data_IF_178515858153
#
_entry.id   IF_178515858153
#
_cell.length_a   1.000
_cell.length_b   1.000
_cell.length_c   1.000
_cell.angle_alpha   90.00
_cell.angle_beta   90.00
_cell.angle_gamma   90.00
#
_symmetry.space_group_name_H-M   'P 1'
#
loop_
_entity.id
_entity.type
_entity.pdbx_description
1 polymer ?
#
# COMPACT_ATOMS: atom_id res chain seq x y z
N UNK A 1 -18.04 2.00 8.89
CA UNK A 1 -18.82 2.59 7.54
C UNK A 1 -20.44 2.81 8.02
N UNK A 2 -21.46 4.02 7.66
CA UNK A 2 -22.92 3.67 7.68
C UNK A 2 -23.62 3.21 6.14
N UNK A 3 -24.20 2.56 5.90
CA UNK A 3 -24.72 1.91 5.21
C UNK A 3 -25.78 2.86 4.31
N UNK A 4 -25.82 2.40 2.81
CA UNK A 4 -25.79 3.23 2.05
C UNK A 4 -27.34 2.83 0.98
N UNK A 5 -28.40 3.09 0.92
CA UNK A 5 -29.01 2.16 0.26
C UNK A 5 -29.39 2.81 -0.93
N UNK A 6 -28.96 1.15 -1.89
CA UNK A 6 -28.98 1.77 -3.48
C UNK A 6 -30.32 1.29 -3.93
N UNK A 7 -31.18 2.65 -5.08
CA UNK A 7 -32.50 2.39 -5.44
C UNK A 7 -32.29 1.40 -7.09
N UNK A 8 -30.84 1.54 -7.81
CA UNK A 8 -30.47 1.03 -8.78
C UNK A 8 -29.71 1.09 -8.89
N UNK A 9 -28.21 0.39 -9.74
CA UNK A 9 -27.39 0.75 -10.85
C UNK A 9 -27.03 -0.25 -12.16
N UNK A 10 -26.85 -0.28 -12.60
CA UNK A 10 -26.08 -0.73 -14.26
C UNK A 10 -24.19 -0.75 -14.23
N UNK A 11 -23.98 -1.76 -14.38
CA UNK A 11 -22.91 -2.29 -15.03
C UNK A 11 -22.78 -2.72 -16.22
N UNK A 12 -21.52 -2.61 -16.56
CA UNK A 12 -20.90 -2.49 -17.81
C UNK A 12 -19.40 -2.78 -18.31
N UNK A 13 -19.03 -3.95 -18.50
CA UNK A 13 -17.83 -4.68 -18.41
C UNK A 13 -17.83 -5.63 -19.93
N UNK A 14 -15.90 -5.17 -20.75
CA UNK A 14 -15.96 -6.14 -22.03
C UNK A 14 -14.61 -5.61 -22.07
N UNK A 15 -14.38 -6.54 -23.40
CA UNK A 15 -13.05 -6.62 -23.72
C UNK A 15 -12.94 -6.59 -25.45
N UNK A 16 -12.34 -5.79 -26.15
CA UNK A 16 -12.50 -6.56 -27.52
C UNK A 16 -10.80 -5.58 -27.87
N UNK A 17 -10.17 -6.63 -28.11
CA UNK A 17 -8.91 -6.68 -28.66
C UNK A 17 -7.75 -6.38 -27.57
N UNK A 18 -7.24 -5.37 -27.56
CA UNK A 18 -6.36 -4.62 -26.65
C UNK A 18 -6.83 -3.63 -25.60
N UNK A 19 -8.27 -3.45 -26.12
CA UNK A 19 -9.31 -2.24 -25.31
C UNK A 19 -9.50 -3.07 -24.37
N UNK A 20 -9.92 -2.68 -23.07
CA UNK A 20 -10.87 -3.37 -21.77
C UNK A 20 -11.45 -2.22 -21.16
N UNK A 21 -12.81 -2.33 -21.03
CA UNK A 21 -13.65 -1.48 -20.62
C UNK A 21 -14.29 -1.48 -19.19
N UNK A 22 -15.02 -0.83 -18.45
CA UNK A 22 -15.29 -1.01 -17.10
C UNK A 22 -16.13 0.45 -16.70
N UNK A 23 -17.57 0.11 -16.32
CA UNK A 23 -18.97 1.53 -16.17
C UNK A 23 -19.12 0.52 -15.14
N UNK A 24 -19.67 1.75 -14.46
CA UNK A 24 -20.78 1.04 -12.75
C UNK A 24 -20.94 2.65 -12.55
N UNK A 25 -22.64 2.49 -12.90
CA UNK A 25 -23.58 3.87 -12.49
C UNK A 25 -24.67 2.94 -11.18
N UNK A 26 -24.49 3.90 -10.27
CA UNK A 26 -25.62 3.72 -9.42
C UNK A 26 -26.48 5.03 -8.47
N UNK A 27 -27.77 4.89 -8.51
CA UNK A 27 -28.83 5.59 -7.90
C UNK A 27 -28.69 5.20 -6.58
N UNK A 28 -28.70 6.11 -5.66
CA UNK A 28 -28.47 6.33 -3.86
C UNK A 28 -29.80 6.97 -3.38
N UNK A 29 -30.16 6.30 -2.55
CA UNK A 29 -31.34 6.90 -1.72
C UNK A 29 -31.31 7.98 -0.68
N UNK A 30 -31.63 8.99 -0.36
CA UNK A 30 -31.88 9.98 0.33
C UNK A 30 -31.58 9.10 2.24
N UNK A 31 -30.24 9.84 2.78
CA UNK A 31 -29.89 9.76 3.59
C UNK A 31 -29.82 10.58 4.58
N UNK A 32 -31.00 10.19 5.66
CA UNK A 32 -30.55 11.93 6.86
C UNK A 32 -30.76 13.01 6.05
N UNK A 33 -29.51 14.08 6.11
CA UNK A 33 -29.21 15.54 5.79
C UNK A 33 -28.84 15.10 4.46
N UNK A 34 -28.13 14.05 3.60
CA UNK A 34 -27.62 13.60 2.16
C UNK A 34 -28.82 13.18 1.18
N UNK A 35 -28.88 14.39 0.41
CA UNK A 35 -29.93 13.92 -0.81
C UNK A 35 -29.42 12.70 -1.73
N UNK A 36 -30.42 12.31 -2.25
CA UNK A 36 -30.13 11.42 -3.51
C UNK A 36 -29.66 11.53 -4.68
N UNK A 37 -28.34 11.06 -4.76
CA UNK A 37 -27.31 11.05 -5.68
C UNK A 37 -27.01 10.02 -6.27
N UNK A 38 -26.43 10.28 -7.68
CA UNK A 38 -25.81 9.29 -8.41
C UNK A 38 -24.49 9.20 -8.84
N UNK A 39 -23.82 8.02 -8.51
CA UNK A 39 -22.56 7.65 -8.57
C UNK A 39 -22.21 7.03 -9.85
N UNK A 40 -20.68 7.13 -10.09
CA UNK A 40 -20.78 6.71 -11.13
C UNK A 40 -18.73 6.46 -11.11
N UNK A 41 -18.85 5.31 -11.68
CA UNK A 41 -17.06 5.07 -11.64
C UNK A 41 -16.81 4.21 -13.37
N UNK A 42 -15.89 4.96 -14.07
CA UNK A 42 -15.52 4.32 -15.00
C UNK A 42 -13.91 4.19 -15.28
N UNK A 43 -13.58 2.88 -15.91
CA UNK A 43 -12.21 2.62 -16.11
C UNK A 43 -12.07 1.84 -17.74
N UNK A 44 -10.94 2.40 -18.20
CA UNK A 44 -10.51 1.94 -19.92
C UNK A 44 -9.11 1.31 -19.59
N UNK A 45 -8.79 0.00 -20.28
CA UNK A 45 -7.37 -0.20 -20.06
C UNK A 45 -6.99 -0.19 -21.15
N UNK A 46 -5.66 -0.25 -21.83
CA UNK A 46 -5.38 -0.55 -23.70
C UNK A 46 -4.06 -1.32 -23.24
N UNK A 47 -3.67 -2.70 -23.66
CA UNK A 47 -2.44 -3.34 -23.50
C UNK A 47 -1.45 -2.72 -24.56
N UNK A 48 -0.51 -2.38 -23.86
CA UNK A 48 0.68 -1.75 -25.36
C UNK A 48 1.82 -3.21 -25.27
N UNK A 49 1.76 -3.57 -24.82
CA UNK A 49 2.66 -5.22 -24.85
C UNK A 49 1.74 -6.21 -24.62
N UNK A 50 2.48 -7.31 -24.58
CA UNK A 50 2.28 -8.92 -23.93
C UNK A 50 1.57 -8.92 -22.60
N UNK A 51 2.60 -7.93 -22.01
CA UNK A 51 2.41 -7.83 -20.01
C UNK A 51 2.28 -6.23 -19.96
N UNK A 52 2.47 -5.27 -20.96
CA UNK A 52 1.98 -3.74 -20.03
C UNK A 52 0.88 -3.20 -20.71
N UNK A 53 0.43 -2.36 -19.91
CA UNK A 53 -0.77 -1.59 -20.08
C UNK A 53 -0.86 -0.46 -19.48
N UNK A 54 -1.47 1.23 -20.29
CA UNK A 54 -1.75 2.05 -19.67
C UNK A 54 -3.29 2.09 -19.34
N UNK A 55 -3.65 2.82 -18.38
CA UNK A 55 -4.94 2.85 -17.98
C UNK A 55 -5.98 4.27 -17.83
N UNK A 56 -6.65 4.48 -17.51
CA UNK A 56 -7.19 5.73 -17.04
C UNK A 56 -8.68 5.30 -15.96
N UNK A 57 -9.06 6.12 -15.69
CA UNK A 57 -9.94 6.26 -14.35
C UNK A 57 -10.47 7.70 -14.15
N UNK A 58 -11.90 7.52 -14.02
CA UNK A 58 -12.86 8.53 -13.58
C UNK A 58 -14.09 7.76 -13.07
N UNK A 59 -14.17 9.08 -11.66
CA UNK A 59 -15.20 8.73 -10.50
C UNK A 59 -15.85 9.72 -10.63
N UNK A 60 -17.41 9.88 -10.03
CA UNK A 60 -18.61 11.10 -9.95
C UNK A 60 -19.12 10.88 -8.97
N UNK A 61 -19.34 11.64 -7.96
CA UNK A 61 -20.25 11.70 -6.82
C UNK A 61 -19.64 11.42 -5.62
N UNK A 62 -20.55 11.89 -4.57
CA UNK A 62 -19.98 11.46 -3.14
C UNK A 62 -21.10 10.91 -2.09
N UNK A 63 -21.04 9.72 -1.91
CA UNK A 63 -22.47 9.06 -1.46
C UNK A 63 -22.54 9.49 0.36
N UNK A 64 -21.35 10.33 0.95
CA UNK A 64 -21.38 10.59 2.33
C UNK A 64 -21.58 12.05 2.09
N UNK A 65 -21.17 12.76 1.56
CA UNK A 65 -21.98 14.68 1.78
C UNK A 65 -22.56 14.83 0.41
N UNK A 66 -23.23 16.23 0.54
CA UNK A 66 -24.01 16.87 -0.73
C UNK A 66 -23.26 17.73 -1.05
N UNK A 67 -21.86 17.40 -1.87
CA UNK A 67 -21.17 18.21 -2.16
C UNK A 67 -20.53 17.05 -3.77
N UNK A 68 -19.85 17.89 -4.79
CA UNK A 68 -19.71 17.69 -5.89
C UNK A 68 -18.21 17.03 -5.67
N UNK A 69 -17.90 15.86 -5.88
CA UNK A 69 -16.82 15.17 -5.87
C UNK A 69 -16.31 14.36 -7.25
N UNK A 70 -15.26 14.66 -8.27
CA UNK A 70 -14.94 14.46 -9.07
C UNK A 70 -13.18 13.74 -9.53
N UNK A 71 -13.32 12.40 -9.50
CA UNK A 71 -11.71 11.89 -9.89
C UNK A 71 -11.52 11.56 -11.21
N UNK A 72 -10.18 11.89 -11.91
CA UNK A 72 -9.70 11.79 -12.87
C UNK A 72 -8.35 11.09 -12.81
N UNK A 73 -7.90 10.22 -13.68
CA UNK A 73 -6.38 9.47 -13.36
C UNK A 73 -6.06 8.63 -14.73
N UNK A 74 -5.05 8.35 -14.90
CA UNK A 74 -4.07 7.58 -15.81
C UNK A 74 -2.72 7.06 -14.85
N UNK A 75 -3.18 5.52 -15.28
CA UNK A 75 -1.50 4.89 -14.65
C UNK A 75 -0.72 3.81 -16.01
N UNK A 76 0.15 3.67 -15.75
CA UNK A 76 1.00 2.99 -16.82
C UNK A 76 2.12 1.94 -15.64
N UNK A 77 1.58 0.65 -16.23
CA UNK A 77 1.87 -0.89 -15.55
C UNK A 77 3.00 -1.22 -17.01
N UNK A 78 4.13 -1.08 -16.42
CA UNK A 78 4.90 -2.25 -17.01
C UNK A 78 5.60 -3.46 -16.73
N UNK A 79 5.43 -4.12 -17.52
CA UNK A 79 6.51 -5.87 -17.41
C UNK A 79 6.68 -6.04 -18.38
N UNK A 80 7.66 -7.22 -17.62
CA UNK A 80 8.63 -7.73 -18.78
C UNK A 80 8.99 -9.31 -17.83
N UNK A 81 9.09 -10.21 -18.35
CA UNK A 81 9.12 -11.30 -17.66
C UNK A 81 10.45 -12.32 -17.98
N UNK A 82 11.01 -11.42 -19.19
CA UNK A 82 12.27 -11.79 -19.64
C UNK A 82 13.07 -10.34 -19.87
N UNK A 83 13.26 -9.67 -19.12
CA UNK A 83 14.27 -8.24 -19.69
C UNK A 83 15.52 -8.64 -20.00
N UNK A 84 16.33 -8.73 -18.97
CA UNK A 84 17.61 -9.56 -18.77
C UNK A 84 18.03 -10.66 -18.57
N UNK A 85 18.18 -11.85 -19.35
CA UNK A 85 19.35 -12.41 -18.42
C UNK A 85 18.16 -13.47 -17.63
N UNK A 86 16.37 -13.47 -18.75
CA UNK A 86 15.60 -14.03 -17.84
C UNK A 86 15.06 -13.51 -16.97
N UNK A 87 15.41 -12.34 -15.88
CA UNK A 87 14.96 -11.94 -14.96
C UNK A 87 13.38 -11.03 -15.34
N UNK A 88 12.81 -11.15 -14.45
CA UNK A 88 11.27 -9.98 -14.60
C UNK A 88 12.18 -8.81 -14.31
N UNK A 89 11.24 -7.87 -14.39
CA UNK A 89 11.17 -6.38 -13.91
C UNK A 89 9.39 -5.99 -13.81
N UNK A 90 8.92 -5.86 -13.00
CA UNK A 90 7.80 -4.58 -12.67
C UNK A 90 7.84 -3.38 -12.58
N UNK A 91 7.39 -2.76 -13.26
CA UNK A 91 7.21 -1.00 -13.25
C UNK A 91 5.53 -0.69 -13.13
N UNK A 92 4.90 0.50 -11.74
CA UNK A 92 4.17 0.72 -12.26
C UNK A 92 4.01 2.32 -11.70
N UNK A 93 3.27 3.02 -12.14
CA UNK A 93 2.79 4.42 -11.78
C UNK A 93 1.56 5.00 -12.06
N UNK A 94 1.51 6.39 -11.20
CA UNK A 94 -0.13 6.66 -11.79
C UNK A 94 0.01 8.36 -11.38
N UNK A 95 -0.80 8.91 -12.20
CA UNK A 95 -1.31 10.20 -11.57
C UNK A 95 -2.79 10.41 -11.48
N UNK A 96 -3.12 10.98 -10.56
CA UNK A 96 -4.78 11.25 -10.38
C UNK A 96 -4.81 12.54 -9.91
N UNK A 97 -6.36 13.15 -10.17
CA UNK A 97 -6.56 14.43 -9.54
C UNK A 97 -8.24 14.29 -9.19
N UNK A 98 -8.28 14.85 -7.91
CA UNK A 98 -9.60 14.90 -7.49
C UNK A 98 -9.82 16.51 -7.81
N UNK A 99 -11.30 17.10 -8.24
CA UNK A 99 -12.26 18.37 -7.33
C UNK A 99 -13.48 17.75 -6.55
N UNK A 100 -13.09 18.54 -5.63
CA UNK A 100 -14.05 18.71 -4.40
C UNK A 100 -14.61 20.20 -4.61
N UNK A 101 -16.01 20.28 -4.34
CA UNK A 101 -16.80 21.35 -4.24
C UNK A 101 -16.39 22.82 -3.01
N UNK A 102 -15.29 21.92 -1.84
CA UNK A 102 -15.63 21.91 -0.66
C UNK A 102 -13.63 22.37 -0.86
N UNK A 103 -13.46 21.65 -0.96
CA UNK A 103 -11.88 21.63 -0.55
C UNK A 103 -10.87 21.94 -1.74
N UNK A 104 -11.88 22.09 -2.88
CA UNK A 104 -11.05 22.53 -4.14
C UNK A 104 -10.50 21.41 -5.40
N UNK A 105 -9.43 21.59 -5.43
CA UNK A 105 -8.80 20.13 -6.15
C UNK A 105 -6.99 19.55 -5.61
N UNK A 106 -7.24 18.71 -5.53
CA UNK A 106 -5.47 18.18 -5.36
C UNK A 106 -5.18 17.02 -6.39
N UNK A 107 -4.23 16.72 -6.21
CA UNK A 107 -3.60 15.37 -6.90
C UNK A 107 -2.87 14.11 -6.10
N UNK A 108 -2.61 12.96 -6.25
CA UNK A 108 -1.81 12.14 -5.80
C UNK A 108 -1.02 11.83 -7.01
N UNK A 109 0.21 11.06 -6.84
CA UNK A 109 1.05 11.12 -7.86
C UNK A 109 1.91 9.70 -7.42
N UNK A 110 2.46 8.54 -7.81
CA UNK A 110 3.36 7.80 -7.56
C UNK A 110 4.09 6.41 -8.43
N UNK A 111 4.96 6.10 -7.93
CA UNK A 111 5.66 4.78 -8.78
C UNK A 111 6.19 3.80 -8.04
N UNK A 112 5.98 2.71 -8.08
CA UNK A 112 6.74 1.54 -7.73
C UNK A 112 7.32 0.52 -8.80
N UNK A 113 8.46 0.21 -8.00
CA UNK A 113 8.99 -0.82 -9.00
C UNK A 113 9.68 -2.34 -8.23
N UNK A 114 9.72 -3.37 -8.82
CA UNK A 114 9.53 -4.68 -8.62
C UNK A 114 10.84 -5.59 -9.14
N UNK A 115 11.92 -6.13 -8.74
CA UNK A 115 13.04 -7.09 -9.28
C UNK A 115 12.62 -8.51 -8.61
N UNK A 116 11.86 -8.97 -9.00
CA UNK A 116 11.14 -9.91 -7.74
C UNK A 116 11.63 -11.48 -7.94
N UNK A 117 13.09 -11.57 -8.63
CA UNK A 117 14.04 -12.43 -8.97
C UNK A 117 14.65 -13.14 -7.87
N UNK A 118 15.21 -14.28 -7.97
CA UNK A 118 15.71 -15.16 -7.19
C UNK A 118 17.85 -15.23 -7.76
N UNK A 119 18.81 -15.07 -6.75
CA UNK A 119 18.45 -15.04 -5.62
C UNK A 119 18.53 -13.86 -5.12
N UNK A 120 18.52 -12.39 -5.84
CA UNK A 120 18.39 -11.02 -5.06
C UNK A 120 16.86 -10.38 -5.60
N UNK A 121 16.38 -9.89 -4.72
CA UNK A 121 15.05 -9.44 -5.08
C UNK A 121 15.48 -7.77 -4.40
N UNK A 122 14.48 -7.01 -4.93
CA UNK A 122 14.41 -5.80 -5.62
C UNK A 122 13.32 -5.26 -5.15
N UNK A 123 12.87 -3.79 -4.86
CA UNK A 123 12.13 -3.24 -5.06
C UNK A 123 12.00 -1.72 -4.21
N UNK A 124 10.77 -0.68 -4.26
CA UNK A 124 10.72 0.22 -4.04
C UNK A 124 9.34 1.03 -4.28
N UNK A 125 9.06 2.24 -3.74
CA UNK A 125 8.16 2.90 -3.68
C UNK A 125 8.36 4.14 -3.72
N UNK A 126 7.38 5.43 -4.66
CA UNK A 126 7.16 6.49 -4.01
C UNK A 126 5.92 7.06 -4.29
N UNK A 127 5.36 7.91 -3.59
CA UNK A 127 3.79 7.97 -3.39
C UNK A 127 3.65 9.68 -2.47
N UNK A 128 3.35 10.30 -3.66
CA UNK A 128 3.40 11.74 -2.99
C UNK A 128 1.56 12.17 -3.37
N UNK A 129 0.80 12.68 -2.42
CA UNK A 129 -0.34 12.75 -1.94
C UNK A 129 -0.90 14.32 -1.27
N UNK A 130 -1.64 15.25 -1.95
CA UNK A 130 -1.81 16.37 -1.54
C UNK A 130 -2.19 16.46 -0.20
N UNK A 131 -2.57 17.74 0.37
CA UNK A 131 -3.49 17.75 1.54
C UNK A 131 -5.05 17.67 1.06
N UNK A 132 -5.44 18.20 0.22
CA UNK A 132 -7.14 17.86 0.10
C UNK A 132 -7.23 16.98 -1.25
N UNK A 133 -6.28 16.20 -1.28
CA UNK A 133 -6.73 14.87 -2.13
C UNK A 133 -7.81 14.13 -1.80
N UNK A 134 -9.37 14.19 -2.32
CA UNK A 134 -10.03 13.36 -1.35
C UNK A 134 -11.12 12.77 -2.56
N UNK A 135 -10.40 11.66 -2.80
CA UNK A 135 -11.27 10.64 -3.99
C UNK A 135 -12.94 9.91 -2.71
N UNK A 136 -14.32 10.68 -2.93
CA UNK A 136 -15.03 10.45 -2.26
C UNK A 136 -15.40 8.98 -2.61
N UNK A 137 -15.32 8.57 -3.77
CA UNK A 137 -15.95 6.83 -3.60
C UNK A 137 -14.01 5.64 -4.15
N UNK A 138 -13.36 6.24 -3.25
CA UNK A 138 -11.96 5.87 -3.00
C UNK A 138 -11.15 5.80 -1.13
N UNK A 139 -10.59 5.57 -1.24
CA UNK A 139 -9.54 5.94 0.02
C UNK A 139 -8.53 6.29 0.04
N UNK A 140 -7.68 7.16 1.19
CA UNK A 140 -6.58 8.01 1.15
C UNK A 140 -6.40 7.12 2.57
N UNK A 141 -5.40 6.78 2.70
CA UNK A 141 -4.36 6.10 3.91
C UNK A 141 -4.19 7.55 4.83
N UNK A 142 -3.09 8.26 4.19
CA UNK A 142 -2.69 9.83 4.47
C UNK A 142 -2.45 10.58 3.70
N UNK A 143 -2.56 11.69 3.79
CA UNK A 143 -2.83 13.41 3.02
C UNK A 143 -2.13 13.78 3.11
N UNK A 144 -1.29 14.98 2.20
CA UNK A 144 -0.23 15.90 2.64
C UNK A 144 1.06 15.71 3.18
N UNK A 145 1.34 14.51 2.30
CA UNK A 145 2.50 14.10 2.55
C UNK A 145 3.34 13.44 1.37
N UNK A 146 4.41 12.52 1.72
CA UNK A 146 5.16 11.63 0.78
C UNK A 146 5.91 10.98 1.49
N UNK A 147 5.39 9.53 0.94
CA UNK A 147 5.99 8.05 1.27
C UNK A 147 7.34 7.73 0.34
N UNK A 148 7.89 7.42 0.75
CA UNK A 148 9.34 6.26 0.19
C UNK A 148 9.59 5.10 0.44
N UNK A 149 9.81 4.10 0.04
CA UNK A 149 11.04 2.63 0.60
C UNK A 149 11.25 2.50 -0.44
N UNK A 150 12.86 1.75 0.03
CA UNK A 150 13.15 0.91 -0.79
C UNK A 150 13.58 -0.70 0.11
N UNK A 151 13.71 -1.25 -0.82
CA UNK A 151 13.71 -2.93 -0.07
C UNK A 151 14.75 -3.59 -0.58
N UNK A 152 15.47 -4.48 -0.13
CA UNK A 152 16.37 -5.65 -1.03
C UNK A 152 16.41 -6.57 0.08
N UNK A 153 16.23 -8.22 -0.57
CA UNK A 153 16.58 -9.18 -0.30
C UNK A 153 17.57 -10.09 -0.62
N UNK A 154 18.04 -11.31 0.13
CA UNK A 154 18.86 -11.96 -1.15
C UNK A 154 18.55 -13.55 -0.31
N UNK A 155 18.15 -14.41 -0.76
CA UNK A 155 17.75 -15.71 -0.72
C UNK A 155 19.39 -16.62 -0.87
N UNK A 156 19.77 -17.38 0.08
CA UNK A 156 20.42 -18.25 -0.26
C UNK A 156 20.18 -19.54 -0.52
N UNK A 157 21.01 -20.32 -1.67
CA UNK A 157 20.23 -21.43 -2.27
C UNK A 157 21.23 -22.66 -1.20
N UNK A 158 20.34 -22.99 -1.20
CA UNK A 158 20.81 -24.55 -0.24
C UNK A 158 20.60 -26.19 -1.18
N UNK A 159 21.64 -26.21 -2.65
CA UNK A 159 21.81 -27.69 -2.70
C UNK A 159 22.16 -28.52 -1.75
N UNK A 160 20.60 -29.59 -1.77
CA UNK A 160 20.92 -30.86 -0.97
C UNK A 160 20.72 -31.05 0.62
N UNK A 161 19.84 -29.70 0.95
CA UNK A 161 19.34 -29.82 2.29
C UNK A 161 18.53 -30.62 2.31
N UNK A 162 18.20 -31.48 3.37
CA UNK A 162 17.32 -32.39 3.53
C UNK A 162 15.73 -31.62 4.26
N UNK A 163 15.72 -30.70 4.56
CA UNK A 163 15.24 -30.23 5.60
C UNK A 163 14.66 -28.86 5.72
N UNK A 164 15.35 -27.52 5.07
CA UNK A 164 15.72 -26.58 4.76
C UNK A 164 15.22 -26.17 2.81
N UNK A 165 14.12 -24.76 3.14
CA UNK A 165 13.78 -25.09 1.94
C UNK A 165 14.39 -23.21 1.16
N UNK A 166 14.19 -22.81 2.31
CA UNK A 166 15.24 -21.41 2.24
C UNK A 166 15.69 -20.80 2.87
N UNK A 167 16.75 -19.90 3.07
CA UNK A 167 17.20 -18.95 4.04
C UNK A 167 17.10 -17.32 3.53
N UNK A 168 16.49 -16.49 4.07
CA UNK A 168 16.66 -15.37 3.14
C UNK A 168 17.46 -14.11 4.26
N UNK A 169 17.67 -12.87 3.85
CA UNK A 169 18.03 -11.71 4.59
C UNK A 169 18.18 -10.50 4.02
N UNK A 170 17.58 -9.37 4.40
CA UNK A 170 16.94 -8.44 3.74
C UNK A 170 16.54 -7.15 4.62
N UNK A 171 16.76 -6.06 4.15
CA UNK A 171 16.58 -4.67 4.88
C UNK A 171 15.71 -3.92 3.84
N UNK A 172 14.97 -3.23 4.83
CA UNK A 172 13.52 -2.11 4.03
C UNK A 172 13.95 -0.92 5.06
N UNK A 173 14.25 -0.22 4.03
CA UNK A 173 14.01 2.09 4.84
C UNK A 173 12.70 2.25 3.87
N UNK A 174 11.73 3.00 4.98
CA UNK A 174 10.92 3.81 4.60
C UNK A 174 10.87 4.77 5.61
N UNK A 175 10.13 5.94 4.76
CA UNK A 175 10.26 7.31 4.85
C UNK A 175 8.74 7.85 4.56
N UNK A 176 8.28 8.92 5.08
CA UNK A 176 7.17 9.53 5.32
C UNK A 176 7.44 11.06 5.66
N UNK A 177 7.41 12.00 4.47
CA UNK A 177 7.52 13.30 4.99
C UNK A 177 6.49 14.22 4.82
N UNK A 178 6.41 15.09 5.44
CA UNK A 178 5.37 16.33 5.43
C UNK A 178 5.13 17.10 4.19
N UNK A 179 4.24 17.73 3.52
CA UNK A 179 4.38 18.25 2.59
C UNK A 179 4.66 20.14 2.89
N UNK A 180 4.22 19.70 4.22
CA UNK A 180 4.45 21.41 4.99
C UNK A 180 6.11 21.53 5.36
N UNK A 181 6.84 20.24 4.87
CA UNK A 181 8.43 20.33 5.73
C UNK A 181 8.80 19.22 6.78
N UNK A 182 9.82 18.29 6.53
CA UNK A 182 9.81 17.59 8.06
C UNK A 182 10.03 16.50 7.73
N UNK A 183 10.14 15.60 8.58
CA UNK A 183 9.78 14.08 8.42
C UNK A 183 8.64 13.75 9.31
N UNK A 184 7.80 12.64 9.50
CA UNK A 184 6.94 12.29 10.20
C UNK A 184 7.64 11.29 10.39
N UNK A 185 7.65 10.21 10.03
CA UNK A 185 7.95 8.63 9.71
C UNK A 185 9.37 8.16 9.22
N UNK A 186 9.73 7.60 9.78
CA UNK A 186 11.30 6.95 9.26
C UNK A 186 11.82 5.41 10.05
N UNK A 187 11.97 5.04 9.48
CA UNK A 187 12.20 3.49 9.75
C UNK A 187 13.02 2.86 8.83
N UNK A 188 14.07 1.82 9.43
CA UNK A 188 14.74 0.83 9.16
C UNK A 188 14.45 -0.53 9.71
N UNK A 189 13.59 -1.66 8.82
CA UNK A 189 13.83 -3.19 9.14
C UNK A 189 14.73 -3.56 8.83
N UNK A 190 15.44 -4.11 9.35
CA UNK A 190 16.75 -5.41 9.25
C UNK A 190 16.49 -6.95 9.58
N UNK A 191 15.67 -7.67 8.56
CA UNK A 191 15.69 -9.05 8.50
C UNK A 191 17.00 -10.19 8.37
N UNK A 192 17.23 -10.07 9.62
CA UNK A 192 18.89 -10.34 9.72
C UNK A 192 18.77 -11.92 9.12
N UNK A 193 17.49 -12.99 9.49
CA UNK A 193 17.57 -14.07 9.04
C UNK A 193 16.29 -14.70 9.16
N UNK A 194 15.82 -14.99 8.23
CA UNK A 194 14.66 -15.82 8.01
C UNK A 194 14.77 -17.12 7.11
N UNK A 195 14.00 -18.07 7.86
CA UNK A 195 14.53 -19.87 7.55
C UNK A 195 12.81 -20.33 7.35
N UNK A 196 12.86 -20.75 6.01
CA UNK A 196 11.69 -21.80 5.92
C UNK A 196 12.08 -23.04 5.72
N UNK A 197 11.77 -24.03 6.18
CA UNK A 197 11.81 -25.96 5.87
C UNK A 197 10.75 -26.28 4.32
N UNK A 198 11.09 -27.04 4.35
CA UNK A 198 10.34 -27.99 3.33
C UNK A 198 9.34 -28.19 3.77
N UNK A 199 8.74 -28.57 5.45
CA UNK A 199 7.47 -28.77 5.95
C UNK A 199 6.99 -27.83 5.85
N UNK A 200 7.17 -26.32 5.79
CA UNK A 200 6.49 -25.38 6.09
C UNK A 200 6.67 -24.72 7.38
N UNK A 201 7.71 -24.99 8.33
CA UNK A 201 8.00 -24.51 9.72
C UNK A 201 8.80 -23.04 9.39
N UNK A 202 8.46 -21.97 9.65
CA UNK A 202 9.42 -20.39 9.53
C UNK A 202 10.13 -20.27 10.76
N UNK A 203 11.10 -19.34 10.67
CA UNK A 203 11.42 -18.83 11.64
C UNK A 203 12.38 -17.60 11.32
N UNK A 204 11.78 -16.48 12.33
CA UNK A 204 12.37 -15.34 11.88
C UNK A 204 13.09 -14.23 12.40
N UNK A 205 14.61 -13.53 12.74
CA UNK A 205 14.73 -12.54 13.17
C UNK A 205 14.82 -11.15 12.61
N UNK A 206 13.88 -10.31 13.20
CA UNK A 206 14.64 -8.85 12.80
C UNK A 206 14.92 -7.94 13.36
N UNK A 207 15.45 -7.25 12.89
CA UNK A 207 15.63 -5.66 14.22
C UNK A 207 15.31 -4.18 13.42
N UNK A 208 14.22 -3.37 14.30
CA UNK A 208 13.64 -2.75 13.37
C UNK A 208 14.02 -0.98 14.06
N UNK A 209 14.59 0.02 13.55
CA UNK A 209 14.64 0.88 13.77
C UNK A 209 13.60 2.00 13.29
N UNK A 210 13.21 2.56 14.61
CA UNK A 210 12.40 3.85 14.01
C UNK A 210 12.14 5.36 14.77
N UNK A 211 11.97 5.91 14.29
CA UNK A 211 11.90 7.44 13.81
C UNK A 211 10.77 8.25 14.10
N UNK A 212 9.72 8.80 14.75
CA UNK A 212 8.54 9.56 14.54
C UNK A 212 8.75 10.39 15.20
N UNK A 213 7.86 11.68 14.42
CA UNK A 213 8.41 13.15 14.82
C UNK A 213 7.02 13.67 15.20
N UNK A 214 6.14 14.17 16.26
CA UNK A 214 4.82 14.04 16.68
C UNK A 214 5.26 15.75 16.45
N UNK A 215 4.62 16.71 15.78
CA UNK A 215 4.06 18.42 16.01
C UNK A 215 3.52 18.70 16.99
N UNK A 216 2.76 17.93 17.55
CA UNK A 216 1.74 18.18 18.16
C UNK A 216 1.30 17.51 19.74
N UNK A 217 1.02 17.67 20.56
CA UNK A 217 0.35 16.59 21.57
C UNK A 217 -0.16 15.63 21.23
N UNK A 218 -0.01 14.46 21.11
CA UNK A 218 -0.96 13.00 20.83
C UNK A 218 -1.08 12.37 21.93
N UNK A 219 -2.64 12.00 22.05
CA UNK A 219 -2.78 11.06 23.14
C UNK A 219 -3.11 9.56 22.19
N UNK A 220 -2.60 8.76 23.11
CA UNK A 220 -2.48 7.46 22.79
C UNK A 220 -3.21 6.33 23.21
N UNK A 221 -4.34 6.79 24.28
CA UNK A 221 -4.94 5.95 24.77
C UNK A 221 -5.71 7.43 26.36
N UNK A 222 -7.27 7.01 26.47
CA UNK A 222 -7.73 8.01 27.24
C UNK A 222 -6.51 8.17 28.81
N UNK A 223 -6.19 9.60 28.65
CA UNK A 223 -5.43 10.30 30.06
C UNK A 223 -4.12 10.01 29.50
N UNK A 224 -3.61 9.40 28.66
CA UNK A 224 -2.35 9.35 28.35
C UNK A 224 -1.82 9.80 27.06
N UNK A 225 -1.01 10.91 27.51
CA UNK A 225 -0.39 12.03 25.86
C UNK A 225 1.20 12.08 25.97
N UNK A 226 1.10 11.88 24.54
CA UNK A 226 2.92 11.58 24.12
C UNK A 226 3.08 13.30 23.94
N UNK A 227 4.16 14.34 24.31
CA UNK A 227 4.20 15.31 23.73
C UNK A 227 5.22 15.98 22.36
N UNK A 228 4.55 16.81 21.60
CA UNK A 228 5.24 17.21 20.85
C UNK A 228 7.21 16.72 20.97
N UNK A 229 7.53 15.89 19.90
CA UNK A 229 8.93 15.63 20.61
C UNK A 229 9.32 14.90 19.29
N UNK A 230 10.84 14.01 18.46
CA UNK A 230 11.26 13.67 17.90
C UNK A 230 11.79 12.17 18.60
N UNK A 231 10.81 11.29 18.36
CA UNK A 231 10.89 10.01 19.50
C UNK A 231 11.57 9.19 18.19
N UNK A 232 13.02 8.08 18.43
CA UNK A 232 13.19 6.92 18.09
C UNK A 232 13.46 5.94 19.54
N UNK A 233 13.10 4.72 18.23
CA UNK A 233 13.36 3.49 19.06
C UNK A 233 13.99 2.53 18.52
N UNK A 234 13.96 1.42 19.06
CA UNK A 234 14.83 -0.23 18.52
C UNK A 234 13.66 -1.14 18.52
N UNK A 235 13.15 -1.89 18.24
CA UNK A 235 12.62 -3.42 18.06
C UNK A 235 13.37 -4.62 17.75
N UNK A 236 13.78 -5.47 18.42
CA UNK A 236 14.21 -6.87 18.48
C UNK A 236 12.51 -8.00 17.91
N UNK A 237 12.36 -8.41 17.50
CA UNK A 237 11.31 -9.34 16.56
C UNK A 237 11.66 -10.58 16.91
N UNK A 238 11.23 -11.97 17.25
CA UNK A 238 12.00 -13.44 16.99
C UNK A 238 10.30 -14.17 16.94
N UNK A 239 10.64 -14.71 15.48
CA UNK A 239 8.70 -15.52 15.18
C UNK A 239 9.55 -16.51 15.06
N UNK A 240 8.45 -17.67 15.55
CA UNK A 240 8.69 -19.19 15.00
C UNK A 240 6.95 -19.34 14.64
N UNK A 241 6.96 -20.33 13.36
CA UNK A 241 5.71 -20.58 12.81
C UNK A 241 6.14 -22.23 13.04
N UNK A 242 5.09 -23.28 13.11
CA UNK A 242 5.30 -24.64 12.97
C UNK A 242 3.94 -24.58 11.74
N UNK A 243 4.58 -25.50 10.94
CA UNK A 243 4.22 -26.10 9.21
C UNK A 243 2.55 -26.10 10.19
N UNK A 244 1.29 -25.87 9.36
CA UNK A 244 -0.12 -26.04 9.60
C UNK A 244 -0.22 -27.66 9.08
N UNK A 245 0.92 -28.24 8.43
CA UNK A 245 0.49 -29.86 7.95
C UNK A 245 1.12 -30.75 9.18
N UNK A 246 1.43 -30.26 10.55
CA UNK A 246 1.82 -31.06 11.63
C UNK A 246 0.03 -31.28 12.31
N UNK A 247 0.18 -31.74 13.03
CA UNK A 247 -1.06 -32.37 14.23
C UNK A 247 -1.04 -31.79 15.49
N UNK A 248 -0.29 -30.80 15.49
CA UNK A 248 -0.42 -29.57 16.04
C UNK A 248 0.66 -28.34 15.70
N UNK A 249 -0.08 -27.38 15.62
CA UNK A 249 0.72 -26.22 14.76
C UNK A 249 0.42 -24.94 15.77
N UNK A 250 1.08 -24.19 15.50
CA UNK A 250 1.07 -22.55 16.01
C UNK A 250 2.33 -21.69 15.79
N UNK A 251 2.26 -20.55 16.12
CA UNK A 251 2.73 -19.47 16.01
C UNK A 251 3.32 -18.72 17.68
N UNK A 252 5.01 -18.08 17.70
CA UNK A 252 5.08 -17.61 19.18
C UNK A 252 5.87 -16.48 18.17
N UNK A 253 5.64 -15.33 18.37
CA UNK A 253 5.85 -14.13 18.21
C UNK A 253 6.50 -13.48 20.05
N UNK A 254 7.82 -13.00 19.67
CA UNK A 254 8.28 -12.23 21.06
C UNK A 254 9.00 -10.64 20.97
N UNK A 255 8.43 -9.89 20.95
CA UNK A 255 8.98 -8.40 20.93
C UNK A 255 9.56 -7.68 22.16
N UNK A 256 10.74 -7.43 21.74
CA UNK A 256 11.82 -6.48 22.60
C UNK A 256 11.95 -5.21 22.09
N UNK A 257 11.66 -4.52 22.77
CA UNK A 257 11.68 -2.67 22.39
C UNK A 257 11.88 -1.40 23.04
N UNK A 258 12.16 -0.53 22.31
CA UNK A 258 11.73 0.65 23.19
C UNK A 258 10.28 1.02 22.83
N UNK A 259 9.59 1.56 23.56
CA UNK A 259 8.10 2.17 23.33
C UNK A 259 7.87 4.21 23.39
N UNK A 260 8.62 4.87 23.07
CA UNK A 260 8.47 6.32 22.79
C UNK A 260 9.86 6.23 24.02
N UNK A 261 9.51 6.77 25.14
CA UNK A 261 10.18 7.58 26.42
C UNK A 261 10.32 6.43 27.55
N UNK A 262 9.26 5.46 27.29
CA UNK A 262 9.30 4.15 28.43
C UNK A 262 9.82 2.76 28.51
#
# INVERSE_FOLDING_TARGET
GKKIDVVGGAKITGRQGPLGIGMLGMGLDDRGDINADEVFAGRFTYDLMEESKIGAIFTHGDPQANIENNLVGVDLNLRASEWWHGQSVVFHSFYMKTHDGETGSDDVMGAWFSLPNYPFRMGGHWVRTGENFEPALGFVRRRGGQSSSIRFAYAFDKPGSATLDDITVGAEYTRYDLLSGGIDTEEIELNLIEVQTLEGDHFGLTVEFEREVLTETFEIVDGVNLAANDYRGSEIELEYGSSTKRPMFGEIKLEYGDYYDG
#
